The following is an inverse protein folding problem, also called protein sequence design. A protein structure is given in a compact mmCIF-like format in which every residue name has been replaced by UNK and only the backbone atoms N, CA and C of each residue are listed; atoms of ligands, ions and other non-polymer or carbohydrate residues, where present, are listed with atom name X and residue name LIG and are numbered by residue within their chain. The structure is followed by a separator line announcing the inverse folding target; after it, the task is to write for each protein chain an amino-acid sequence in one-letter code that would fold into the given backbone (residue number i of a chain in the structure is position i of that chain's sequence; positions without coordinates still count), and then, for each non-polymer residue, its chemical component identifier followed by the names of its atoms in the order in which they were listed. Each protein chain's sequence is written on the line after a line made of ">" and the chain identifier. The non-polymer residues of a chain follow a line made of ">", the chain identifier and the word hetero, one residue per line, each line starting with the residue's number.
data_IF_372666613969
#
_entry.id   IF_372666613969
#
_cell.length_a   1.000
_cell.length_b   1.000
_cell.length_c   1.000
_cell.angle_alpha   90.00
_cell.angle_beta   90.00
_cell.angle_gamma   90.00
#
_symmetry.space_group_name_H-M   'P 1'
#
loop_
_entity.id
_entity.type
_entity.pdbx_description
1 polymer ?
#
# COMPACT_ATOMS: atom_id res chain seq x y z
N UNK A 1 16.47 -35.61 6.04
CA UNK A 1 15.84 -34.62 5.30
C UNK A 1 14.08 -34.55 5.57
N UNK A 2 13.86 -33.35 6.25
CA UNK A 2 12.46 -33.16 6.32
C UNK A 2 11.65 -33.41 5.05
N UNK A 3 11.00 -34.36 4.34
CA UNK A 3 10.10 -34.13 3.29
C UNK A 3 9.25 -33.33 3.92
N UNK A 4 9.03 -31.94 3.52
CA UNK A 4 8.24 -30.79 4.00
C UNK A 4 6.25 -31.41 3.24
N UNK A 5 5.70 -32.09 3.76
CA UNK A 5 4.47 -32.26 2.89
C UNK A 5 3.83 -31.06 1.97
N UNK A 6 3.32 -31.40 1.31
CA UNK A 6 2.87 -30.11 -0.10
C UNK A 6 1.53 -30.87 -0.31
N UNK A 7 0.87 -30.69 0.04
CA UNK A 7 -0.75 -31.14 -1.03
C UNK A 7 -0.83 -30.40 -2.16
N UNK A 8 -1.20 -31.88 -3.11
CA UNK A 8 -0.92 -31.50 -4.32
C UNK A 8 -1.69 -30.39 -5.10
N UNK A 9 -2.46 -29.95 -4.40
CA UNK A 9 -3.44 -28.80 -4.86
C UNK A 9 -2.65 -27.34 -4.82
N UNK A 10 -1.95 -27.61 -3.72
CA UNK A 10 -1.02 -26.10 -3.93
C UNK A 10 -0.17 -25.16 -4.56
N UNK A 11 -0.03 -24.43 -5.37
CA UNK A 11 0.78 -24.17 -6.26
C UNK A 11 1.95 -23.94 -5.63
N UNK A 12 2.85 -24.71 -6.65
CA UNK A 12 4.67 -24.51 -6.20
C UNK A 12 4.92 -23.12 -5.83
N UNK A 13 5.35 -22.66 -4.52
CA UNK A 13 5.99 -21.49 -4.46
C UNK A 13 7.05 -20.89 -5.43
N UNK A 14 6.45 -19.52 -5.91
CA UNK A 14 7.85 -18.83 -6.50
C UNK A 14 8.81 -18.44 -6.20
N UNK A 15 10.06 -18.49 -7.24
CA UNK A 15 11.11 -17.69 -6.75
C UNK A 15 11.25 -16.49 -5.64
N UNK A 16 10.17 -15.87 -5.78
CA UNK A 16 9.83 -14.80 -5.00
C UNK A 16 8.99 -15.03 -4.07
N UNK A 17 8.55 -16.03 -3.24
CA UNK A 17 7.54 -16.65 -2.09
C UNK A 17 8.59 -16.39 -1.29
N UNK A 18 9.67 -16.48 -1.10
CA UNK A 18 10.77 -16.23 -0.02
C UNK A 18 11.06 -14.90 0.46
N UNK A 19 10.59 -13.90 -0.09
CA UNK A 19 10.51 -12.34 0.18
C UNK A 19 9.03 -11.59 0.62
N UNK A 20 8.04 -12.78 0.13
CA UNK A 20 7.04 -12.26 0.54
C UNK A 20 7.10 -12.56 2.17
N UNK A 21 6.05 -11.25 2.99
CA UNK A 21 6.23 -10.89 4.15
C UNK A 21 4.85 -10.54 4.62
N UNK A 22 4.38 -10.99 5.83
CA UNK A 22 2.95 -10.96 6.38
C UNK A 22 2.62 -9.53 6.42
N UNK A 23 1.47 -9.12 5.44
CA UNK A 23 0.66 -7.60 4.88
C UNK A 23 0.78 -6.61 6.55
N UNK A 24 0.42 -7.10 7.28
CA UNK A 24 1.00 -6.05 8.52
C UNK A 24 1.98 -5.82 8.84
N UNK A 25 2.64 -5.70 8.85
CA UNK A 25 4.09 -5.18 8.09
C UNK A 25 4.74 -3.92 7.59
N UNK A 26 3.87 -4.40 6.23
CA UNK A 26 3.80 -2.82 5.32
C UNK A 26 2.63 -2.14 6.14
N UNK A 27 1.68 -2.80 6.64
CA UNK A 27 0.73 -1.44 7.15
C UNK A 27 1.16 -0.81 8.40
N UNK A 28 1.91 -2.04 9.21
CA UNK A 28 2.30 -1.04 10.48
C UNK A 28 3.47 -0.18 9.59
N UNK A 29 4.24 -0.05 8.90
CA UNK A 29 5.24 0.61 8.20
C UNK A 29 4.35 1.53 7.71
N UNK A 30 3.60 1.69 7.34
CA UNK A 30 2.62 3.00 6.48
C UNK A 30 2.00 3.84 7.55
N UNK A 31 2.02 3.15 8.93
CA UNK A 31 1.47 3.64 10.08
C UNK A 31 2.85 4.70 11.09
N UNK A 32 3.37 3.98 10.94
CA UNK A 32 4.78 4.70 11.56
C UNK A 32 6.12 4.74 10.94
N UNK A 33 6.64 4.41 10.00
CA UNK A 33 7.12 5.03 9.15
C UNK A 33 7.24 5.49 7.64
N UNK A 34 5.79 5.71 7.30
CA UNK A 34 5.23 6.62 6.37
C UNK A 34 5.56 5.63 5.19
N UNK A 35 4.86 6.34 3.80
CA UNK A 35 4.37 5.93 2.35
C UNK A 35 5.16 4.99 2.22
N UNK A 36 6.88 5.86 2.16
CA UNK A 36 8.25 5.47 1.22
C UNK A 36 8.62 4.10 1.97
N UNK A 37 8.08 3.66 2.83
CA UNK A 37 8.76 2.42 3.53
C UNK A 37 8.00 1.21 3.30
N UNK A 38 6.25 1.53 3.16
CA UNK A 38 5.01 0.86 3.20
C UNK A 38 4.87 0.46 1.44
N UNK A 39 4.83 1.24 0.69
CA UNK A 39 4.20 1.22 -0.80
C UNK A 39 5.02 0.30 -1.74
N UNK A 40 6.60 0.43 -1.72
CA UNK A 40 7.33 -0.32 -2.52
C UNK A 40 7.27 -1.98 -1.66
N UNK A 41 7.21 -2.31 -0.23
CA UNK A 41 6.66 -3.49 0.26
C UNK A 41 5.88 -3.97 -0.10
N UNK A 42 4.13 -3.12 -0.63
CA UNK A 42 2.99 -3.82 -0.64
C UNK A 42 3.44 -3.81 -2.45
N UNK A 43 3.85 -3.61 -3.07
CA UNK A 43 3.81 -3.74 -4.30
C UNK A 43 4.70 -4.83 -4.55
N UNK A 44 6.34 -5.32 -3.61
CA UNK A 44 6.40 -6.49 -3.91
C UNK A 44 6.03 -7.86 -3.59
N UNK A 45 5.06 -7.58 -2.30
CA UNK A 45 4.56 -8.68 -1.96
C UNK A 45 3.15 -8.75 -2.76
N UNK A 46 2.82 -8.26 -3.70
CA UNK A 46 1.85 -8.51 -4.72
C UNK A 46 2.61 -9.17 -5.94
N UNK A 47 4.10 -8.54 -6.60
CA UNK A 47 4.76 -9.63 -7.15
C UNK A 47 5.07 -10.91 -6.62
N UNK A 48 5.16 -11.04 -5.43
CA UNK A 48 5.81 -12.29 -4.70
C UNK A 48 4.56 -13.09 -4.86
N UNK A 49 3.50 -13.08 -4.28
CA UNK A 49 2.17 -13.98 -4.25
C UNK A 49 1.81 -14.34 -5.41
N UNK A 50 1.77 -13.42 -6.78
CA UNK A 50 1.45 -13.94 -7.96
C UNK A 50 -0.03 -13.27 -7.75
N UNK A 51 -0.25 -12.12 -7.03
CA UNK A 51 -1.89 -12.05 -6.82
C UNK A 51 -2.49 -11.85 -8.12
N UNK A 52 -3.75 -12.18 -8.84
CA UNK A 52 -4.70 -11.95 -9.72
C UNK A 52 -5.00 -10.48 -9.86
N UNK A 53 -5.06 -10.10 -9.09
CA UNK A 53 -5.07 -8.19 -8.77
C UNK A 53 -3.88 -7.15 -8.93
N UNK A 54 -2.49 -8.05 -9.18
CA UNK A 54 -1.53 -7.21 -9.17
C UNK A 54 -1.31 -6.06 -9.64
N UNK A 55 -1.92 -5.97 -10.77
CA UNK A 55 -1.54 -4.64 -11.61
C UNK A 55 -2.67 -3.67 -10.78
N UNK A 56 -3.79 -3.72 -9.87
CA UNK A 56 -4.50 -3.09 -9.32
C UNK A 56 -3.57 -2.63 -8.06
N UNK A 57 -2.78 -3.24 -7.43
CA UNK A 57 -2.07 -3.45 -6.39
C UNK A 57 -1.03 -2.78 -6.10
N UNK A 58 0.07 -2.91 -7.15
CA UNK A 58 0.73 -1.99 -7.97
C UNK A 58 0.17 -0.48 -8.09
N UNK A 59 -0.72 -0.20 -8.78
CA UNK A 59 -0.91 1.16 -9.03
C UNK A 59 -1.51 1.98 -8.04
N UNK A 60 -2.63 0.72 -7.14
CA UNK A 60 -2.54 1.60 -5.82
C UNK A 60 -1.34 2.07 -4.69
N UNK A 61 -0.57 1.20 -4.73
CA UNK A 61 0.79 1.54 -4.02
C UNK A 61 1.29 2.46 -5.11
N UNK A 62 1.12 2.85 -5.98
CA UNK A 62 2.14 4.26 -6.71
C UNK A 62 1.37 5.60 -6.04
N UNK A 63 -0.04 5.32 -6.33
CA UNK A 63 -1.22 6.12 -5.86
C UNK A 63 -1.02 6.36 -4.74
N UNK A 64 -0.76 5.46 -3.52
CA UNK A 64 -0.91 5.49 -1.95
C UNK A 64 0.70 6.45 -1.53
N UNK A 65 1.43 6.02 -2.64
CA UNK A 65 2.63 6.91 -2.30
C UNK A 65 3.07 8.12 -2.63
N UNK A 66 2.66 8.52 -3.73
CA UNK A 66 2.57 9.42 -4.62
C UNK A 66 1.30 10.81 -4.83
N UNK A 67 0.56 10.06 -5.00
CA UNK A 67 -1.39 10.49 -5.71
C UNK A 67 -1.16 11.52 -4.10
N UNK A 68 -1.86 11.34 -3.27
CA UNK A 68 -2.17 12.08 -1.96
C UNK A 68 -1.10 13.27 -1.94
N UNK A 69 0.12 13.00 -1.79
CA UNK A 69 0.76 14.39 -1.35
C UNK A 69 0.73 15.65 -2.84
N UNK A 70 0.71 14.51 -3.51
CA UNK A 70 0.53 15.24 -5.13
C UNK A 70 -0.96 15.83 -5.27
N UNK A 71 -1.78 15.30 -4.69
CA UNK A 71 -3.34 15.91 -4.92
C UNK A 71 -3.85 16.87 -4.04
N UNK A 72 -3.02 17.07 -2.51
CA UNK A 72 -2.78 18.14 -1.94
C UNK A 72 -1.95 19.00 -1.48
N UNK A 73 -1.16 19.23 -2.44
CA UNK A 73 -0.19 20.16 -2.95
C UNK A 73 -1.24 20.63 -4.01
N UNK A 74 -1.97 20.15 -5.31
CA UNK A 74 -2.60 20.89 -6.10
C UNK A 74 -3.85 21.61 -5.57
N UNK A 75 -4.08 21.04 -4.73
CA UNK A 75 -5.33 21.31 -3.90
C UNK A 75 -4.96 23.42 -3.24
N UNK A 76 -4.03 23.13 -2.65
CA UNK A 76 -3.54 24.07 -1.28
C UNK A 76 -2.92 25.66 -3.01
N UNK A 77 -2.09 24.70 -3.97
CA UNK A 77 -2.09 26.00 -5.02
C UNK A 77 -3.36 26.72 -5.71
N UNK A 78 -4.05 25.62 -5.85
CA UNK A 78 -5.47 26.13 -6.19
C UNK A 78 -6.14 27.33 -5.62
N UNK A 79 -6.15 26.63 -3.98
CA UNK A 79 -6.89 27.38 -3.26
C UNK A 79 -6.18 28.77 -2.46
N UNK A 80 -5.20 28.89 -3.01
CA UNK A 80 -4.18 30.09 -2.46
C UNK A 80 -4.59 30.82 -3.85
N UNK A 81 -4.56 30.86 -4.91
CA UNK A 81 -5.09 31.31 -6.04
C UNK A 81 -6.59 32.06 -6.15
N UNK A 82 -7.30 31.03 -5.54
CA UNK A 82 -9.11 31.34 -5.74
C UNK A 82 -9.32 31.60 -4.81
N UNK A 83 -9.36 31.48 -3.29
CA UNK A 83 -10.07 31.73 -2.20
C UNK A 83 -9.37 32.18 -0.92
N UNK A 84 -8.27 32.47 -0.82
CA UNK A 84 -7.39 33.46 0.09
C UNK A 84 -7.35 32.70 1.50
N UNK A 85 -7.14 31.64 1.05
CA UNK A 85 -6.48 30.67 2.05
C UNK A 85 -6.30 30.77 3.50
N UNK A 86 -6.47 31.13 4.21
CA UNK A 86 -5.82 31.67 5.48
C UNK A 86 -4.83 30.18 6.15
N UNK A 87 -4.17 30.94 6.66
CA UNK A 87 -3.16 29.62 7.17
C UNK A 87 -3.22 28.73 8.45
N UNK A 88 -4.79 28.57 9.08
CA UNK A 88 -5.52 27.67 9.56
C UNK A 88 -5.50 26.50 8.52
N UNK A 89 -6.33 27.26 7.46
CA UNK A 89 -6.47 26.01 6.27
C UNK A 89 -5.73 24.97 6.35
N UNK A 90 -4.79 25.59 5.91
CA UNK A 90 -3.43 25.12 5.41
C UNK A 90 -2.84 24.17 6.38
N UNK A 91 -2.97 24.11 7.73
CA UNK A 91 -2.71 23.74 8.85
C UNK A 91 -3.27 21.78 8.97
N UNK A 92 -5.18 22.05 8.17
CA UNK A 92 -5.42 21.26 8.40
C UNK A 92 -5.66 20.19 7.14
N UNK A 93 -5.53 20.98 5.71
CA UNK A 93 -4.90 20.09 4.89
C UNK A 93 -3.90 19.32 4.73
N UNK A 94 -2.86 19.63 5.86
CA UNK A 94 -1.50 18.46 6.02
C UNK A 94 -2.51 17.35 6.78
N UNK A 95 -3.91 17.00 7.05
CA UNK A 95 -4.40 15.79 7.65
C UNK A 95 -4.90 15.22 6.54
N UNK A 96 -5.54 15.68 5.13
CA UNK A 96 -5.48 14.35 3.93
C UNK A 96 -4.68 13.94 3.40
N UNK A 97 -3.44 14.22 3.36
CA UNK A 97 -2.05 13.17 2.75
C UNK A 97 -2.24 12.09 3.83
N UNK A 98 -2.12 12.46 5.34
CA UNK A 98 -2.18 11.50 6.45
C UNK A 98 -3.55 10.34 6.09
N UNK A 99 -4.29 10.77 5.59
CA UNK A 99 -6.10 10.29 5.92
C UNK A 99 -6.24 9.20 4.02
N UNK A 100 -5.24 9.82 3.11
CA UNK A 100 -5.40 9.16 1.61
C UNK A 100 -4.31 7.97 2.19
N UNK A 101 -3.27 8.48 2.62
CA UNK A 101 -1.77 7.02 2.95
C UNK A 101 -2.69 5.73 3.84
N UNK A 102 -3.46 6.16 4.57
CA UNK A 102 -3.88 5.07 5.54
C UNK A 102 -4.83 4.38 4.83
N UNK A 103 -5.86 4.92 4.41
CA UNK A 103 -7.21 4.20 3.72
C UNK A 103 -6.38 3.54 2.21
N UNK A 104 -5.60 3.93 1.70
CA UNK A 104 -4.43 2.84 1.00
C UNK A 104 -4.10 1.94 1.02
N UNK A 105 -3.52 2.27 2.12
CA UNK A 105 -2.71 1.50 2.68
C UNK A 105 -3.66 0.10 3.59
N UNK A 106 -4.43 0.81 4.25
CA UNK A 106 -5.90 -0.03 4.53
C UNK A 106 -6.59 -0.99 3.46
N UNK A 107 -6.75 -0.35 2.04
CA UNK A 107 -7.21 -1.65 0.48
C UNK A 107 -6.20 -2.54 0.59
N UNK A 108 -4.73 -2.13 0.38
CA UNK A 108 -4.07 -2.95 0.32
C UNK A 108 -3.80 -3.88 0.94
N UNK A 109 -3.84 -3.70 2.46
CA UNK A 109 -3.91 -4.81 3.45
C UNK A 109 -5.35 -5.92 3.24
N UNK A 110 -6.27 -4.73 3.01
CA UNK A 110 -7.22 -5.82 2.36
C UNK A 110 -7.09 -7.06 1.33
N UNK A 111 -6.74 -6.65 0.13
CA UNK A 111 -6.45 -6.90 -1.04
C UNK A 111 -5.30 -8.20 -0.79
N UNK A 112 -4.22 -7.78 -0.20
CA UNK A 112 -2.75 -8.73 0.29
C UNK A 112 -3.75 -9.77 1.61
N UNK A 113 -4.49 -9.48 1.94
CA UNK A 113 -4.90 -10.41 3.12
C UNK A 113 -5.67 -12.13 2.79
N UNK A 114 -6.42 -11.20 1.49
CA UNK A 114 -7.48 -12.51 0.75
C UNK A 114 -6.78 -13.48 0.03
N UNK A 115 -5.41 -12.74 -0.40
CA UNK A 115 -4.42 -13.52 -1.41
C UNK A 115 -3.59 -14.66 -0.21
N UNK A 116 -3.60 -14.17 0.98
CA UNK A 116 -2.46 -14.93 1.74
C UNK A 116 -3.17 -16.56 2.15
N UNK A 117 -4.38 -15.54 2.46
CA UNK A 117 -4.96 -16.76 3.51
C UNK A 117 -5.53 -18.06 2.33
N UNK A 118 -5.09 -17.78 1.09
CA UNK A 118 -5.07 -19.15 0.05
C UNK A 118 -3.71 -19.63 -0.14
N UNK A 119 -2.96 -19.38 0.76
CA UNK A 119 -1.69 -19.93 0.49
C UNK A 119 -1.06 -20.53 1.42
N UNK A 120 -2.28 -20.42 2.53
CA UNK A 120 -1.42 -21.14 4.17
C UNK A 120 -2.66 -21.52 4.32
#
# INVERSE_FOLDING_TARGET
>A
MATRYQILDEPAPGPLATVAVNPIWPLLGAMMGGSWLAMPWFALNALALGSPTRGREILLALLGGLGGNLLVALLLLYAGEALGVTTAGVRYAIILPTLWKMGVAYALFIFSGIVIFNFF
#
